data_IF_055144135769
#
_entry.id   IF_055144135769
#
_cell.length_a   1.000
_cell.length_b   1.000
_cell.length_c   1.000
_cell.angle_alpha   90.00
_cell.angle_beta   90.00
_cell.angle_gamma   90.00
#
_symmetry.space_group_name_H-M   'P 1'
#
loop_
_entity.id
_entity.type
_entity.pdbx_description
1 polymer ?
#
# COMPACT_ATOMS: atom_id res chain seq x y z
N UNK A 1 24.42 15.27 -30.03
CA UNK A 1 24.32 15.18 -29.09
C UNK A 1 22.34 14.95 -29.37
N UNK A 2 21.91 15.27 -30.43
CA UNK A 2 20.20 15.16 -30.65
C UNK A 2 19.83 13.58 -30.54
N UNK A 3 21.22 12.90 -31.52
CA UNK A 3 20.60 11.51 -31.69
C UNK A 3 20.89 10.52 -30.51
N UNK A 4 21.33 11.18 -29.37
CA UNK A 4 21.65 9.86 -27.79
C UNK A 4 20.18 10.88 -27.28
N UNK A 5 19.97 11.59 -27.06
CA UNK A 5 18.45 12.16 -26.62
C UNK A 5 17.23 11.71 -27.12
N UNK A 6 17.37 11.66 -28.49
CA UNK A 6 16.25 10.50 -29.14
C UNK A 6 16.37 8.94 -28.34
N UNK A 7 17.19 8.66 -28.81
CA UNK A 7 17.50 7.10 -28.28
C UNK A 7 17.28 7.26 -26.62
N UNK A 8 17.86 7.57 -25.62
CA UNK A 8 17.39 8.00 -24.74
C UNK A 8 15.65 8.28 -24.39
N UNK A 9 15.35 9.21 -24.89
CA UNK A 9 13.32 9.20 -24.64
C UNK A 9 13.20 7.97 -25.32
N UNK A 10 13.29 7.60 -26.49
CA UNK A 10 13.02 6.39 -27.07
C UNK A 10 12.44 4.52 -26.27
N UNK A 11 13.83 5.06 -25.46
CA UNK A 11 14.25 4.05 -24.22
C UNK A 11 13.78 4.11 -23.33
N UNK A 12 13.34 5.40 -22.68
CA UNK A 12 12.32 5.80 -21.79
C UNK A 12 10.30 5.42 -22.22
N UNK A 13 10.48 6.02 -23.15
CA UNK A 13 9.09 5.31 -23.46
C UNK A 13 8.63 3.67 -24.12
N UNK A 14 9.94 3.12 -24.34
CA UNK A 14 9.90 1.51 -24.38
C UNK A 14 9.92 1.01 -22.86
N UNK A 15 10.19 1.35 -22.18
CA UNK A 15 10.12 0.50 -20.75
C UNK A 15 8.64 1.37 -20.06
N UNK A 16 8.02 2.48 -20.74
CA UNK A 16 7.22 3.10 -20.30
C UNK A 16 6.10 2.30 -20.87
N UNK A 17 5.91 1.87 -21.96
CA UNK A 17 4.83 1.27 -22.02
C UNK A 17 4.82 -0.55 -21.98
N UNK A 18 5.79 -0.75 -21.27
CA UNK A 18 5.64 -2.49 -21.06
C UNK A 18 5.02 -1.68 -19.46
N UNK A 19 4.98 -0.61 -18.69
CA UNK A 19 3.86 -0.53 -17.70
C UNK A 19 2.46 -0.25 -17.63
N UNK A 20 2.20 -0.07 -19.20
CA UNK A 20 0.73 0.15 -19.60
C UNK A 20 -0.03 -1.16 -20.19
N UNK A 21 0.67 -1.68 -18.45
CA UNK A 21 -0.66 -2.87 -18.98
C UNK A 21 -1.83 -2.81 -18.34
N UNK A 22 -2.68 -3.82 -18.86
CA UNK A 22 -4.41 -3.75 -18.06
C UNK A 22 -4.11 -4.20 -17.01
N UNK A 23 -5.46 -3.61 -15.99
CA UNK A 23 -5.36 -3.97 -14.92
C UNK A 23 -5.83 -4.88 -14.53
N UNK A 24 -3.98 -5.30 -14.07
CA UNK A 24 -3.64 -7.15 -13.74
C UNK A 24 -3.90 -7.47 -12.57
N UNK A 25 -3.64 -8.69 -12.21
CA UNK A 25 -4.31 -9.22 -10.91
C UNK A 25 -3.87 -8.73 -9.58
N UNK A 26 -4.42 -7.86 -8.62
CA UNK A 26 -4.01 -7.32 -7.94
C UNK A 26 -3.85 -7.12 -5.99
N UNK A 27 -3.85 -8.89 -5.88
CA UNK A 27 -3.68 -9.53 -4.75
C UNK A 27 -3.22 -10.92 -4.44
N UNK A 28 -2.81 -11.38 -4.40
CA UNK A 28 -2.91 -12.96 -4.34
C UNK A 28 -3.16 -14.09 -3.24
N UNK A 29 -3.85 -15.15 -3.12
CA UNK A 29 -4.41 -16.11 -2.16
C UNK A 29 -3.82 -16.98 -2.44
N UNK A 30 -3.65 -17.97 -1.42
CA UNK A 30 -2.62 -18.83 -1.31
C UNK A 30 -3.98 -19.97 -0.03
N UNK A 31 -4.18 -21.11 -0.95
CA UNK A 31 -4.81 -22.07 0.11
C UNK A 31 -3.94 -23.12 0.13
N UNK A 32 -3.96 -23.71 1.52
CA UNK A 32 -3.28 -24.98 1.62
C UNK A 32 -4.19 -26.03 2.73
N UNK A 33 -3.87 -26.78 2.92
CA UNK A 33 -4.29 -28.07 4.02
C UNK A 33 -3.69 -27.85 4.92
N UNK A 34 -4.17 -27.52 6.27
CA UNK A 34 -3.67 -26.37 7.24
C UNK A 34 -4.45 -26.99 8.93
N UNK A 35 -3.59 -27.23 9.90
CA UNK A 35 -4.67 -27.20 10.76
C UNK A 35 -5.09 -26.11 11.52
N UNK A 36 -6.24 -25.59 11.36
CA UNK A 36 -6.47 -24.42 11.55
C UNK A 36 -7.87 -24.47 11.87
N UNK A 37 -8.04 -23.71 13.58
CA UNK A 37 -9.37 -24.15 14.19
C UNK A 37 -10.24 -22.63 13.64
N UNK A 38 -11.38 -23.19 13.48
CA UNK A 38 -12.08 -21.99 13.19
C UNK A 38 -12.02 -20.76 12.25
N UNK A 39 -11.22 -21.00 11.07
CA UNK A 39 -11.20 -20.37 9.87
C UNK A 39 -11.91 -19.28 9.47
N UNK A 40 -11.63 -17.66 9.57
CA UNK A 40 -12.42 -17.08 8.99
C UNK A 40 -11.87 -16.20 8.09
N UNK A 41 -12.17 -15.39 7.69
CA UNK A 41 -11.45 -14.71 5.84
C UNK A 41 -12.45 -13.38 5.98
N UNK A 42 -12.51 -12.07 6.09
CA UNK A 42 -13.59 -11.28 5.83
C UNK A 42 -13.13 -9.65 5.12
N UNK A 43 -13.09 -9.25 4.40
CA UNK A 43 -13.34 -8.16 3.35
C UNK A 43 -14.06 -7.34 4.31
N UNK A 44 -13.21 -6.04 4.30
CA UNK A 44 -13.96 -4.38 4.83
C UNK A 44 -13.69 -3.25 3.98
N UNK A 45 -14.35 -2.36 4.11
CA UNK A 45 -14.08 -1.20 3.39
C UNK A 45 -13.22 -0.33 3.76
N UNK A 46 -13.19 0.07 5.12
CA UNK A 46 -12.51 0.67 5.96
C UNK A 46 -11.86 -0.51 6.85
N UNK A 47 -10.90 -0.13 7.13
CA UNK A 47 -10.12 -0.79 8.46
C UNK A 47 -9.58 -0.05 9.63
N UNK A 48 -10.18 -0.25 10.56
CA UNK A 48 -9.66 0.36 12.23
C UNK A 48 -8.90 -0.51 13.34
N UNK A 49 -8.69 0.15 14.43
CA UNK A 49 -8.19 -0.55 15.46
C UNK A 49 -9.60 -1.14 16.03
N UNK A 50 -11.06 -0.55 15.72
CA UNK A 50 -11.99 -1.47 15.69
C UNK A 50 -12.19 -2.84 15.66
N UNK A 51 -11.77 -3.09 14.44
CA UNK A 51 -12.13 -4.13 13.94
C UNK A 51 -11.21 -5.32 14.03
N UNK A 52 -9.98 -4.93 14.80
CA UNK A 52 -9.14 -5.86 15.07
C UNK A 52 -9.40 -6.06 16.86
N UNK A 53 -10.11 -5.60 17.38
CA UNK A 53 -10.38 -5.33 18.97
C UNK A 53 -11.89 -6.16 18.25
N UNK A 54 -12.86 -6.18 17.72
CA UNK A 54 -13.78 -6.96 17.06
C UNK A 54 -13.25 -7.97 16.82
N UNK A 55 -12.28 -9.02 16.20
CA UNK A 55 -11.91 -10.11 15.59
C UNK A 55 -11.47 -10.82 17.18
N UNK A 56 -10.94 -10.14 18.16
CA UNK A 56 -9.85 -10.28 19.94
C UNK A 56 -11.34 -10.40 20.46
N UNK A 57 -12.48 -9.77 20.26
CA UNK A 57 -14.27 -10.16 21.32
C UNK A 57 -14.59 -11.55 20.95
N UNK A 58 -13.91 -11.93 19.67
CA UNK A 58 -14.76 -13.09 19.27
C UNK A 58 -14.02 -14.31 19.70
N UNK A 59 -13.11 -13.98 20.57
CA UNK A 59 -12.32 -15.13 20.92
C UNK A 59 -11.38 -15.68 19.56
N UNK A 60 -11.29 -14.17 18.75
CA UNK A 60 -10.14 -14.56 17.48
C UNK A 60 -8.83 -14.10 17.13
N UNK A 61 -7.71 -14.70 16.73
CA UNK A 61 -6.63 -13.71 16.57
C UNK A 61 -6.64 -13.18 14.62
N UNK A 62 -5.85 -12.24 14.68
CA UNK A 62 -5.94 -11.69 13.10
C UNK A 62 -4.68 -12.48 12.80
N UNK A 63 -4.24 -12.86 11.75
CA UNK A 63 -3.17 -14.06 11.14
C UNK A 63 -2.48 -13.06 10.10
N UNK A 64 -3.50 -12.40 9.50
CA UNK A 64 -3.23 -11.16 8.43
C UNK A 64 -4.18 -10.08 8.22
N UNK A 65 -3.63 -9.06 8.30
CA UNK A 65 -4.47 -7.95 7.60
C UNK A 65 -3.66 -7.68 6.49
N UNK A 66 -4.67 -7.21 5.26
CA UNK A 66 -3.74 -7.35 4.25
C UNK A 66 -4.87 -5.66 3.17
N UNK A 67 -3.99 -4.30 2.85
CA UNK A 67 -4.98 -3.95 2.09
C UNK A 67 -5.04 -3.64 0.85
N UNK A 68 -6.10 -4.51 -0.06
CA UNK A 68 -5.50 -4.95 -1.45
C UNK A 68 -6.58 -4.03 -2.62
N UNK A 69 -6.38 -4.28 -3.69
CA UNK A 69 -7.46 -3.42 -4.42
C UNK A 69 -9.11 -3.78 -4.08
N UNK A 70 -9.06 -4.97 -3.94
CA UNK A 70 -10.51 -5.21 -3.23
C UNK A 70 -11.33 -4.91 -1.98
N UNK A 71 -10.32 -4.33 -1.46
CA UNK A 71 -10.37 -3.33 -0.34
C UNK A 71 -9.67 -3.94 0.93
N UNK A 72 -10.12 -3.93 2.27
CA UNK A 72 -9.18 -4.63 3.39
C UNK A 72 -9.67 -6.03 3.33
N UNK A 73 -8.34 -7.28 3.57
CA UNK A 73 -8.68 -8.57 4.01
C UNK A 73 -8.23 -8.89 4.96
N UNK A 74 -8.58 -9.26 6.32
CA UNK A 74 -8.15 -10.05 7.01
C UNK A 74 -9.11 -11.35 7.45
N UNK A 75 -7.60 -12.53 7.87
CA UNK A 75 -7.72 -13.75 8.21
C UNK A 75 -7.76 -13.83 9.42
N UNK A 76 -8.26 -14.68 10.11
CA UNK A 76 -8.61 -14.73 11.55
C UNK A 76 -8.53 -16.05 11.62
N UNK A 77 -8.13 -16.68 13.16
CA UNK A 77 -8.66 -18.14 13.56
C UNK A 77 -9.01 -18.10 14.98
N UNK A 78 -10.12 -19.11 15.45
CA UNK A 78 -9.93 -19.79 16.77
C UNK A 78 -8.74 -19.99 17.22
N UNK A 79 -8.24 -18.73 18.27
CA UNK A 79 -7.11 -18.84 19.29
C UNK A 79 -7.45 -17.75 19.77
N UNK A 80 -6.53 -18.30 21.44
CA UNK A 80 -6.95 -17.73 22.75
C UNK A 80 -5.09 -16.92 22.94
N UNK A 81 -4.10 -16.57 22.15
CA UNK A 81 -2.93 -16.10 22.20
C UNK A 81 -3.16 -14.31 22.91
N UNK A 82 -2.13 -13.88 23.27
CA UNK A 82 -2.28 -12.55 23.66
C UNK A 82 -1.33 -12.25 21.93
N UNK A 83 -2.48 -10.78 21.65
CA UNK A 83 -2.16 -10.19 20.32
C UNK A 83 -1.55 -8.71 20.55
N UNK A 84 -1.08 -8.22 19.62
CA UNK A 84 -0.44 -7.05 19.95
C UNK A 84 -1.10 -6.17 18.39
N UNK A 85 -1.54 -5.59 18.08
CA UNK A 85 -1.67 -5.04 16.97
C UNK A 85 -0.93 -3.40 16.87
N UNK A 86 -0.35 -3.15 15.64
CA UNK A 86 0.39 -1.84 15.31
C UNK A 86 0.20 -1.78 13.76
N UNK A 87 -0.24 0.37 13.91
CA UNK A 87 -0.73 0.77 12.87
C UNK A 87 0.62 1.87 12.75
N UNK A 88 1.59 1.99 11.79
CA UNK A 88 2.53 3.20 12.23
C UNK A 88 3.71 3.19 11.32
N UNK A 89 4.68 4.03 11.04
CA UNK A 89 5.95 3.66 10.48
C UNK A 89 7.06 2.59 10.55
N UNK A 90 7.48 1.79 9.59
CA UNK A 90 8.12 1.05 9.55
C UNK A 90 9.37 0.79 10.37
N UNK A 91 10.21 2.10 11.19
CA UNK A 91 11.07 2.19 12.20
C UNK A 91 10.03 2.10 13.43
N UNK A 92 8.81 2.74 13.82
CA UNK A 92 7.86 2.38 14.91
C UNK A 92 7.84 0.65 14.96
N UNK A 93 7.32 0.10 14.38
CA UNK A 93 7.24 -1.04 14.15
C UNK A 93 8.03 -2.05 14.51
N UNK A 94 9.13 -1.94 13.77
CA UNK A 94 10.66 -2.69 13.83
C UNK A 94 10.52 -2.51 15.33
N UNK A 95 11.08 -1.14 16.22
CA UNK A 95 11.38 -0.89 17.47
C UNK A 95 10.23 -1.20 18.54
N UNK A 96 9.17 -1.14 17.76
CA UNK A 96 8.01 -1.75 18.82
C UNK A 96 8.32 -3.60 18.89
N UNK A 97 8.55 -4.38 17.57
CA UNK A 97 8.86 -5.69 17.95
C UNK A 97 10.05 -6.31 18.42
N UNK A 98 10.99 -5.37 18.32
CA UNK A 98 12.42 -5.38 18.78
C UNK A 98 12.68 -5.53 20.15
N UNK A 99 11.09 -4.73 21.20
CA UNK A 99 11.15 -4.61 22.33
C UNK A 99 10.24 -5.48 22.87
N UNK A 100 9.34 -5.89 21.94
CA UNK A 100 8.20 -7.22 22.40
C UNK A 100 8.90 -8.66 22.27
N UNK A 101 9.71 -9.08 21.33
CA UNK A 101 10.58 -9.68 21.27
C UNK A 101 11.22 -10.49 22.66
N UNK A 102 12.07 -9.10 23.34
CA UNK A 102 12.39 -9.39 24.76
C UNK A 102 11.63 -10.27 25.76
N UNK A 103 10.32 -10.06 25.75
CA UNK A 103 9.14 -10.92 26.18
C UNK A 103 8.24 -12.22 25.73
N UNK A 104 9.01 -12.51 24.46
CA UNK A 104 8.24 -13.20 23.89
C UNK A 104 7.43 -13.52 22.93
N UNK A 105 7.30 -12.20 22.82
CA UNK A 105 5.82 -11.70 21.47
C UNK A 105 6.48 -11.10 20.46
N UNK A 106 6.56 -12.13 19.35
CA UNK A 106 7.06 -11.92 17.56
C UNK A 106 6.17 -11.17 16.69
N UNK A 107 6.78 -10.67 15.67
CA UNK A 107 5.91 -10.25 14.80
C UNK A 107 6.11 -10.91 14.00
N UNK A 108 4.66 -11.55 13.54
CA UNK A 108 4.12 -12.70 12.43
C UNK A 108 3.55 -12.38 11.13
N UNK A 109 3.02 -10.93 10.94
CA UNK A 109 2.41 -10.56 10.23
C UNK A 109 3.09 -9.31 10.08
N UNK A 110 3.34 -8.64 8.85
CA UNK A 110 3.87 -7.26 8.60
C UNK A 110 3.13 -6.76 6.75
N UNK A 111 2.46 -5.92 6.53
CA UNK A 111 1.50 -5.51 5.78
C UNK A 111 1.83 -4.07 5.33
N UNK A 112 2.12 -3.94 4.13
CA UNK A 112 1.95 -2.45 3.37
C UNK A 112 0.75 -2.03 3.47
N UNK A 113 -0.25 -0.87 4.29
CA UNK A 113 -0.86 -0.21 3.93
C UNK A 113 -1.08 1.49 3.39
N UNK A 114 -1.65 1.93 2.17
CA UNK A 114 -1.68 3.51 2.30
C UNK A 114 -3.23 3.97 2.34
N UNK A 115 -2.51 5.05 3.27
CA UNK A 115 -3.46 5.73 3.79
C UNK A 115 -3.05 7.20 3.64
N UNK A 116 -4.30 7.55 2.46
CA UNK A 116 -3.78 9.02 1.68
C UNK A 116 -2.47 9.38 1.06
N UNK A 117 -1.83 9.89 1.34
CA UNK A 117 -0.47 10.42 0.53
C UNK A 117 0.93 9.01 1.57
N UNK A 118 0.51 8.47 2.34
CA UNK A 118 1.60 8.06 3.11
C UNK A 118 1.23 6.35 2.98
N UNK A 119 2.45 5.75 3.48
CA UNK A 119 2.68 4.94 3.70
C UNK A 119 2.39 4.12 5.27
N UNK A 120 1.92 3.45 5.90
CA UNK A 120 2.01 2.59 6.52
C UNK A 120 1.95 1.29 6.54
N UNK A 121 2.30 0.47 7.73
CA UNK A 121 2.69 -0.80 8.33
C UNK A 121 1.81 -1.02 8.67
N UNK A 122 1.01 -2.28 9.22
CA UNK A 122 0.21 -3.17 9.92
C UNK A 122 1.30 -4.07 10.57
N UNK A 123 1.26 -4.08 11.65
CA UNK A 123 1.80 -5.57 12.41
C UNK A 123 1.20 -5.96 12.86
N UNK A 124 1.17 -7.61 13.39
CA UNK A 124 0.42 -8.15 14.19
C UNK A 124 1.44 -9.27 14.88
N UNK A 125 1.62 -9.32 16.29
CA UNK A 125 2.37 -9.62 17.21
C UNK A 125 2.16 -10.66 18.09
N UNK A 126 2.37 -12.00 18.44
CA UNK A 126 1.47 -12.70 19.18
C UNK A 126 2.71 -13.90 20.27
N UNK A 127 2.61 -14.06 21.50
CA UNK A 127 3.15 -14.58 21.74
C UNK A 127 3.28 -15.74 21.57
N UNK A 128 4.50 -16.49 20.92
CA UNK A 128 5.45 -17.88 20.49
C UNK A 128 6.28 -18.39 21.05
N UNK A 129 6.09 -19.41 22.28
CA UNK A 129 7.06 -20.14 22.84
C UNK A 129 8.14 -20.84 22.35
N UNK A 130 8.22 -21.38 21.19
CA UNK A 130 8.97 -21.51 20.04
C UNK A 130 10.00 -20.90 19.81
N UNK A 131 9.85 -19.58 19.54
CA UNK A 131 10.81 -18.66 19.05
C UNK A 131 11.34 -17.95 19.90
N UNK A 132 12.61 -17.89 19.68
CA UNK A 132 13.71 -17.31 20.30
C UNK A 132 14.55 -15.69 20.27
N UNK A 133 14.35 -15.51 18.38
CA UNK A 133 15.44 -15.05 17.95
C UNK A 133 14.05 -14.29 16.54
N UNK A 134 13.90 -12.90 16.79
CA UNK A 134 13.19 -12.57 15.52
C UNK A 134 14.61 -11.38 14.14
N UNK A 135 14.27 -11.40 13.41
CA UNK A 135 14.78 -10.02 13.01
C UNK A 135 13.57 -8.74 11.73
N UNK A 136 13.99 -7.87 12.26
CA UNK A 136 12.54 -7.52 10.77
C UNK A 136 13.75 -6.02 10.40
N UNK A 137 13.72 -6.13 8.98
CA UNK A 137 14.69 -5.10 8.25
C UNK A 137 14.07 -5.10 6.72
N UNK A 138 13.96 -3.73 6.35
CA UNK A 138 13.59 -3.07 4.99
C UNK A 138 15.11 -3.86 4.27
N UNK A 139 14.68 -4.86 3.20
CA UNK A 139 15.75 -5.21 2.19
C UNK A 139 15.73 -4.92 0.72
N UNK A 140 16.28 -4.47 0.19
CA UNK A 140 16.59 -4.39 -1.61
C UNK A 140 15.76 -5.39 -1.93
N UNK A 141 14.71 -5.77 -2.96
CA UNK A 141 14.30 -6.51 -3.55
C UNK A 141 15.73 -7.86 -4.71
N UNK A 142 16.44 -6.94 -4.84
CA UNK A 142 17.73 -7.02 -5.76
C UNK A 142 18.50 -8.35 -4.78
N UNK A 143 18.38 -7.65 -3.29
CA UNK A 143 19.19 -8.31 -2.26
C UNK A 143 18.55 -9.28 -1.41
N UNK A 144 17.55 -9.67 -1.86
CA UNK A 144 16.92 -10.49 -1.16
C UNK A 144 17.36 -12.16 -0.49
N UNK A 145 17.51 -12.48 -1.71
CA UNK A 145 17.92 -13.99 -1.65
C UNK A 145 19.26 -13.93 -0.48
N UNK A 146 20.01 -13.07 -1.51
CA UNK A 146 21.37 -12.85 -0.34
C UNK A 146 21.26 -12.68 0.60
N UNK A 147 20.25 -11.65 1.21
CA UNK A 147 19.84 -11.72 2.90
C UNK A 147 19.42 -12.66 3.06
N UNK A 148 18.55 -13.54 2.46
CA UNK A 148 17.94 -14.93 3.06
C UNK A 148 18.83 -15.91 3.25
N UNK A 149 19.75 -16.03 2.71
CA UNK A 149 20.75 -16.96 2.90
C UNK A 149 22.00 -16.73 3.91
N UNK A 150 22.17 -15.65 4.19
CA UNK A 150 22.69 -15.04 5.79
C UNK A 150 22.02 -15.17 6.45
N UNK A 151 21.23 -15.10 6.48
CA UNK A 151 19.72 -15.36 8.12
C UNK A 151 19.90 -16.72 7.89
N UNK A 152 19.68 -17.24 6.79
CA UNK A 152 19.75 -19.02 7.03
C UNK A 152 20.80 -19.72 7.51
N UNK A 153 22.25 -19.15 7.52
CA UNK A 153 23.44 -19.14 7.95
C UNK A 153 23.02 -19.17 9.46
N UNK A 154 22.53 -18.21 10.26
CA UNK A 154 22.40 -17.84 11.31
C UNK A 154 21.10 -18.36 12.20
N UNK A 155 19.88 -19.31 11.71
CA UNK A 155 19.19 -20.38 11.46
C UNK A 155 18.20 -19.51 11.78
N UNK A 156 18.15 -18.27 10.69
CA UNK A 156 16.51 -17.51 10.89
C UNK A 156 15.97 -17.85 9.76
N UNK A 157 14.46 -18.15 9.49
CA UNK A 157 13.82 -17.98 8.48
C UNK A 157 12.95 -17.04 8.15
N UNK A 158 12.63 -16.52 6.75
CA UNK A 158 11.44 -15.34 6.26
C UNK A 158 10.40 -16.48 6.38
N UNK A 159 9.05 -15.37 7.27
CA UNK A 159 8.01 -15.62 7.75
C UNK A 159 7.27 -14.80 7.43
N UNK A 160 7.82 -13.88 6.73
CA UNK A 160 6.71 -12.95 6.11
C UNK A 160 7.57 -11.93 5.14
N UNK A 161 6.92 -11.24 4.23
CA UNK A 161 7.78 -10.74 3.39
C UNK A 161 6.39 -9.53 2.26
N UNK A 162 6.36 -7.85 2.82
CA UNK A 162 5.96 -7.43 2.31
C UNK A 162 6.43 -6.90 1.11
N UNK A 163 6.41 -6.09 0.02
CA UNK A 163 6.87 -5.55 -0.71
C UNK A 163 6.40 -3.75 -1.41
N UNK A 164 6.92 -3.17 -1.01
CA UNK A 164 7.06 -1.43 -1.31
C UNK A 164 6.83 -1.31 -2.77
N UNK A 165 8.33 -0.74 -3.42
CA UNK A 165 8.54 -0.99 -4.67
C UNK A 165 9.62 -1.61 -4.91
N UNK A 166 11.25 -0.89 -4.56
CA UNK A 166 12.24 -2.07 -4.47
C UNK A 166 12.72 -2.39 -3.45
N UNK A 167 11.56 -2.43 -2.66
CA UNK A 167 12.22 -2.87 -1.00
C UNK A 167 10.89 -3.39 -0.54
N UNK A 168 11.56 -4.56 0.16
CA UNK A 168 10.47 -5.09 0.95
C UNK A 168 11.06 -5.47 2.66
N UNK A 169 10.01 -5.71 3.58
CA UNK A 169 9.69 -5.38 4.84
C UNK A 169 9.96 -7.09 5.09
N UNK A 170 10.69 -7.41 5.60
CA UNK A 170 11.01 -9.04 5.77
C UNK A 170 10.75 -9.40 7.61
N UNK A 171 10.95 -10.67 7.70
CA UNK A 171 10.56 -10.33 9.12
C UNK A 171 10.93 -11.93 9.39
N UNK A 172 12.11 -12.52 9.75
CA UNK A 172 12.66 -14.05 9.60
C UNK A 172 12.91 -14.18 11.44
N UNK A 173 11.93 -15.47 11.63
CA UNK A 173 12.21 -16.27 13.01
C UNK A 173 13.25 -17.66 13.05
N UNK A 174 13.85 -17.82 14.41
CA UNK A 174 14.43 -19.42 14.24
C UNK A 174 13.45 -20.09 14.36
N UNK A 175 13.18 -21.07 15.01
CA UNK A 175 11.95 -22.08 15.54
C UNK A 175 10.82 -22.50 15.15
N UNK A 176 11.73 -22.58 13.34
CA UNK A 176 11.20 -22.75 12.18
C UNK A 176 10.90 -24.15 11.71
N UNK A 177 10.21 -25.16 11.14
CA UNK A 177 10.24 -26.23 10.00
C UNK A 177 10.55 -26.26 8.89
N UNK A 178 11.01 -24.95 8.26
CA UNK A 178 11.49 -24.53 7.12
C UNK A 178 12.92 -24.91 6.75
N UNK A 179 13.19 -25.94 5.82
CA UNK A 179 14.37 -26.65 5.74
C UNK A 179 15.16 -25.36 4.71
N UNK A 180 14.72 -25.30 3.56
CA UNK A 180 15.61 -24.05 2.99
C UNK A 180 14.58 -23.48 2.46
N UNK A 181 15.04 -21.84 1.51
CA UNK A 181 14.17 -21.21 1.39
C UNK A 181 14.79 -20.62 0.12
N UNK A 182 14.10 -19.99 -1.12
CA UNK A 182 14.25 -18.87 -2.38
C UNK A 182 13.31 -18.03 -2.47
N UNK A 183 13.36 -17.24 -2.76
CA UNK A 183 12.82 -16.08 -3.06
C UNK A 183 12.56 -16.06 -4.79
N UNK A 184 11.43 -15.78 -5.62
CA UNK A 184 11.57 -15.74 -6.87
C UNK A 184 10.89 -14.16 -7.21
N UNK A 185 11.67 -13.31 -8.54
CA UNK A 185 10.67 -12.32 -8.76
C UNK A 185 10.55 -12.23 -10.11
N UNK A 186 8.98 -11.87 -9.87
CA UNK A 186 8.12 -12.00 -11.47
C UNK A 186 7.58 -11.04 -11.98
N UNK A 187 7.46 -10.61 -13.17
CA UNK A 187 7.03 -9.44 -13.72
C UNK A 187 5.55 -9.46 -14.00
N UNK A 188 5.04 -10.95 -14.48
CA UNK A 188 3.44 -11.01 -15.05
C UNK A 188 3.03 -12.18 -13.89
N UNK A 189 1.64 -12.51 -13.65
CA UNK A 189 0.99 -13.42 -12.98
C UNK A 189 1.00 -14.50 -13.31
N UNK A 190 1.30 -14.59 -14.54
CA UNK A 190 1.29 -15.98 -15.67
C UNK A 190 2.73 -16.35 -15.76
N UNK A 191 3.98 -15.44 -15.63
CA UNK A 191 5.18 -16.17 -14.86
C UNK A 191 5.54 -16.87 -13.75
N UNK A 192 4.57 -16.42 -12.75
CA UNK A 192 4.51 -16.93 -11.10
C UNK A 192 3.95 -17.91 -11.44
N UNK A 193 2.84 -17.95 -12.12
CA UNK A 193 2.35 -19.41 -11.82
C UNK A 193 2.39 -20.51 -12.69
N UNK A 194 3.16 -20.09 -13.50
CA UNK A 194 4.23 -21.37 -14.69
C UNK A 194 5.44 -22.14 -13.35
N UNK A 195 5.91 -21.01 -12.60
CA UNK A 195 7.38 -21.45 -11.62
C UNK A 195 6.76 -21.78 -10.62
N UNK A 196 5.68 -21.69 -10.14
CA UNK A 196 4.93 -22.02 -9.14
C UNK A 196 4.44 -23.72 -9.56
N UNK A 197 4.18 -24.27 -10.30
CA UNK A 197 3.93 -25.34 -10.77
C UNK A 197 5.42 -26.19 -10.71
N UNK A 198 6.28 -25.92 -11.71
CA UNK A 198 7.46 -26.24 -11.64
C UNK A 198 8.16 -26.75 -10.45
N UNK A 199 7.72 -25.55 -9.31
CA UNK A 199 8.46 -25.76 -7.69
C UNK A 199 7.72 -26.50 -7.35
N UNK A 200 6.34 -26.73 -7.04
CA UNK A 200 5.59 -27.85 -6.41
C UNK A 200 6.28 -29.12 -6.89
N UNK A 201 6.32 -29.36 -8.45
CA UNK A 201 6.75 -30.90 -8.86
C UNK A 201 8.04 -30.90 -8.41
N UNK A 202 8.95 -29.58 -8.38
CA UNK A 202 10.07 -30.34 -7.83
C UNK A 202 10.38 -30.42 -6.14
N UNK A 203 8.74 -30.32 -5.48
CA UNK A 203 9.15 -30.47 -4.23
C UNK A 203 9.14 -29.21 -2.95
N UNK A 204 9.21 -28.28 -3.34
CA UNK A 204 8.73 -27.10 -3.02
C UNK A 204 7.07 -26.78 -2.57
N UNK A 205 7.34 -25.79 -2.01
CA UNK A 205 5.66 -25.17 -1.64
C UNK A 205 6.45 -23.65 -1.54
N UNK A 206 5.04 -22.98 -2.24
CA UNK A 206 5.16 -21.76 -1.86
C UNK A 206 4.76 -21.07 -0.24
N UNK A 207 5.56 -20.46 0.12
CA UNK A 207 5.55 -20.33 1.48
C UNK A 207 5.20 -18.85 1.84
N UNK A 208 5.30 -17.73 1.05
CA UNK A 208 5.07 -16.64 0.92
C UNK A 208 4.40 -16.00 -0.95
N UNK A 209 3.53 -15.24 -1.15
CA UNK A 209 3.55 -14.42 -2.04
C UNK A 209 3.23 -13.25 -1.74
N UNK A 210 3.34 -12.36 -2.46
CA UNK A 210 3.10 -10.62 -2.44
C UNK A 210 2.98 -10.17 -4.10
N UNK A 211 2.36 -9.21 -4.07
CA UNK A 211 1.97 -8.22 -5.02
C UNK A 211 2.29 -7.12 -5.15
N UNK A 212 3.68 -6.25 -5.13
CA UNK A 212 3.94 -5.14 -5.08
C UNK A 212 2.61 -3.95 -5.59
N UNK A 213 2.65 -2.55 -4.93
CA UNK A 213 1.93 -1.83 -5.96
C UNK A 213 1.55 -1.86 -7.51
N UNK A 214 3.15 -1.94 -7.69
CA UNK A 214 3.47 -2.12 -9.42
C UNK A 214 3.19 -3.18 -10.02
N UNK A 215 1.83 -4.68 -9.62
CA UNK A 215 1.91 -5.59 -9.74
C UNK A 215 3.12 -6.10 -10.18
N UNK A 216 4.10 -6.50 -9.35
CA UNK A 216 4.82 -6.99 -9.26
C UNK A 216 5.47 -8.36 -8.36
N UNK A 217 5.43 -9.30 -8.63
CA UNK A 217 5.16 -10.81 -7.67
C UNK A 217 6.62 -10.97 -6.95
N UNK A 218 6.40 -11.20 -6.15
CA UNK A 218 7.25 -12.09 -5.33
C UNK A 218 6.92 -13.20 -4.70
N UNK A 219 7.40 -14.31 -4.87
CA UNK A 219 6.98 -15.52 -4.53
C UNK A 219 8.70 -16.26 -3.43
N UNK A 220 8.40 -16.52 -2.25
CA UNK A 220 9.34 -17.32 -1.20
C UNK A 220 8.93 -18.78 -1.50
N UNK A 221 9.93 -19.45 -2.21
CA UNK A 221 9.20 -20.97 -1.77
C UNK A 221 10.04 -21.66 -0.50
N UNK A 222 9.30 -23.08 0.24
CA UNK A 222 10.33 -23.21 1.45
C UNK A 222 9.97 -24.67 0.52
N UNK A 223 11.07 -25.51 1.07
CA UNK A 223 11.02 -27.12 1.61
C UNK A 223 10.70 -26.95 3.35
N UNK A 224 10.47 -28.03 4.15
CA UNK A 224 10.31 -27.94 5.54
C UNK A 224 10.88 -29.31 5.87
N UNK A 225 11.34 -29.73 6.80
CA UNK A 225 11.93 -30.70 7.50
C UNK A 225 11.33 -32.20 8.00
N UNK A 226 9.74 -31.84 7.98
CA UNK A 226 8.61 -32.47 8.01
C UNK A 226 7.73 -32.37 6.48
N UNK A 227 8.02 -32.94 5.30
CA UNK A 227 7.03 -33.38 4.70
C UNK A 227 5.17 -32.49 4.95
N UNK A 228 5.10 -31.51 4.15
CA UNK A 228 3.69 -31.18 4.10
C UNK A 228 2.91 -31.61 3.36
N UNK A 229 1.66 -32.44 4.09
CA UNK A 229 0.70 -33.29 3.62
C UNK A 229 -0.24 -32.14 2.05
N UNK A 230 -0.63 -32.41 1.25
CA UNK A 230 -2.17 -31.99 0.37
C UNK A 230 -1.61 -31.37 -0.70
N UNK A 231 -2.19 -30.68 -1.22
CA UNK A 231 -1.88 -29.66 -2.54
C UNK A 231 -1.89 -28.25 -2.04
N UNK A 232 -1.49 -27.27 -3.00
CA UNK A 232 -1.57 -25.89 -3.03
C UNK A 232 -2.52 -25.46 -3.57
N UNK A 233 -3.29 -24.51 -3.83
CA UNK A 233 -3.98 -23.30 -4.21
C UNK A 233 -3.67 -22.03 -4.24
N UNK A 234 -3.29 -21.55 -5.32
CA UNK A 234 -2.40 -20.41 -5.37
C UNK A 234 -2.89 -19.84 -7.12
N UNK A 235 -4.21 -18.41 -6.72
CA UNK A 235 -4.47 -17.47 -7.31
C UNK A 235 -4.11 -16.07 -7.61
N UNK A 236 -3.95 -15.43 -7.88
CA UNK A 236 -4.14 -13.61 -8.40
C UNK A 236 -5.38 -13.07 -8.50
N UNK A 237 -5.90 -12.58 -7.89
CA UNK A 237 -7.25 -11.99 -7.62
C UNK A 237 -7.12 -10.36 -8.10
N UNK A 238 -7.73 -10.11 -8.74
CA UNK A 238 -8.44 -8.59 -9.79
C UNK A 238 -9.59 -8.19 -8.43
N UNK A 239 -10.34 -8.65 -7.98
CA UNK A 239 -11.83 -8.17 -7.60
C UNK A 239 -11.76 -9.29 -6.20
N UNK A 240 -13.00 -8.35 -5.34
CA UNK A 240 -13.82 -9.77 -4.06
C UNK A 240 -14.28 -10.53 -4.80
N UNK A 241 -15.26 -10.70 -5.96
CA UNK A 241 -16.00 -11.50 -6.61
C UNK A 241 -14.80 -12.54 -7.13
N UNK A 242 -13.80 -12.58 -7.90
CA UNK A 242 -13.06 -13.41 -8.35
C UNK A 242 -12.45 -14.36 -6.91
N UNK A 243 -11.76 -13.76 -5.84
CA UNK A 243 -11.44 -14.18 -4.90
C UNK A 243 -12.42 -14.79 -4.29
N UNK A 244 -13.71 -14.47 -3.79
CA UNK A 244 -14.72 -15.37 -3.25
C UNK A 244 -14.87 -16.53 -3.98
N UNK A 245 -14.81 -16.59 -5.62
CA UNK A 245 -15.29 -17.91 -6.12
C UNK A 245 -13.98 -19.09 -6.42
N UNK A 246 -12.87 -18.07 -5.73
CA UNK A 246 -11.71 -18.86 -5.76
C UNK A 246 -11.44 -19.77 -4.63
N UNK A 247 -12.30 -18.97 -3.21
CA UNK A 247 -11.94 -19.40 -2.25
C UNK A 247 -13.31 -20.46 -1.90
N UNK A 248 -14.29 -19.96 -3.02
CA UNK A 248 -15.62 -21.11 -2.21
C UNK A 248 -15.11 -22.16 -3.32
N UNK A 249 -14.19 -22.92 -4.13
CA UNK A 249 -13.55 -23.38 -4.94
C UNK A 249 -12.70 -24.62 -4.22
N UNK A 250 -11.94 -24.00 -3.71
CA UNK A 250 -10.83 -24.74 -2.88
C UNK A 250 -10.69 -24.25 -1.25
N UNK A 251 -10.92 -23.85 -0.33
CA UNK A 251 -11.50 -23.83 0.82
C UNK A 251 -12.13 -24.62 1.27
N UNK A 252 -12.15 -26.04 1.44
CA UNK A 252 -12.92 -27.07 1.72
C UNK A 252 -11.80 -28.23 2.58
N UNK A 253 -13.01 -28.96 3.11
CA UNK A 253 -12.11 -30.52 3.49
C UNK A 253 -10.58 -30.09 4.41
N UNK A 254 -10.29 -29.14 5.25
CA UNK A 254 -9.25 -29.15 5.69
C UNK A 254 -8.55 -28.13 4.63
N UNK A 255 -8.67 -27.49 4.11
CA UNK A 255 -7.74 -26.22 3.38
C UNK A 255 -8.65 -25.30 3.56
N UNK A 256 -7.70 -24.26 3.78
CA UNK A 256 -7.99 -22.97 4.31
C UNK A 256 -6.80 -21.65 3.63
N UNK A 257 -7.34 -20.89 3.45
CA UNK A 257 -6.22 -19.58 2.87
C UNK A 257 -5.27 -19.18 4.21
N UNK A 258 -4.31 -19.42 4.36
CA UNK A 258 -2.87 -19.87 4.87
C UNK A 258 -2.17 -17.75 4.51
N UNK A 259 -2.15 -17.17 3.29
CA UNK A 259 -1.48 -16.28 3.39
C UNK A 259 -2.27 -15.47 2.02
N UNK A 260 -2.24 -14.21 1.92
CA UNK A 260 -2.72 -13.39 1.17
C UNK A 260 -1.59 -12.19 1.26
N UNK A 261 -1.38 -11.94 -0.06
CA UNK A 261 -0.39 -10.99 -0.66
C UNK A 261 -0.52 -10.02 -1.52
N UNK A 262 0.04 -9.16 -1.12
CA UNK A 262 0.00 -7.97 -1.58
C UNK A 262 -0.55 -6.59 -0.97
N UNK A 263 -0.36 -5.28 -1.59
CA UNK A 263 -0.65 -3.74 -1.17
C UNK A 263 -0.88 -2.97 -2.31
N UNK A 264 -1.83 -2.48 -2.13
CA UNK A 264 -2.77 -1.68 -2.94
C UNK A 264 -2.23 -0.04 -2.87
N UNK A 265 -1.64 0.41 -3.87
CA UNK A 265 -2.00 1.91 -3.90
C UNK A 265 -3.63 2.79 -4.61
N UNK A 266 -3.98 3.28 -4.13
CA UNK A 266 -5.06 4.03 -4.41
C UNK A 266 -3.99 4.99 -5.15
N UNK A 267 -3.78 5.18 -5.96
CA UNK A 267 -3.46 5.95 -7.15
C UNK A 267 -4.59 7.15 -7.13
N UNK A 268 -4.03 8.21 -7.49
CA UNK A 268 -4.55 9.42 -7.83
C UNK A 268 -5.77 9.25 -8.64
N UNK A 269 -7.13 8.79 -7.94
CA UNK A 269 -8.47 8.82 -8.75
C UNK A 269 -8.69 9.98 -10.37
N UNK A 270 -9.10 9.44 -11.33
CA UNK A 270 -9.61 10.57 -12.21
C UNK A 270 -10.87 11.55 -11.75
N UNK A 271 -11.38 12.23 -12.24
CA UNK A 271 -12.41 13.37 -12.37
C UNK A 271 -13.49 12.17 -11.69
N UNK A 272 -13.81 10.91 -12.22
CA UNK A 272 -14.71 9.92 -11.91
C UNK A 272 -14.59 9.27 -10.85
N UNK A 273 -13.20 9.05 -10.20
CA UNK A 273 -13.44 8.32 -9.08
C UNK A 273 -12.83 6.68 -9.16
N UNK A 274 -12.17 6.88 -10.51
CA UNK A 274 -11.55 5.59 -10.86
C UNK A 274 -10.19 5.44 -10.89
N UNK A 275 -9.18 4.92 -10.25
CA UNK A 275 -7.83 4.76 -10.31
C UNK A 275 -7.09 5.21 -11.39
N UNK A 276 -6.45 6.00 -10.95
CA UNK A 276 -5.49 6.61 -12.11
C UNK A 276 -4.63 5.74 -12.21
N UNK A 277 -3.78 5.09 -13.64
CA UNK A 277 -2.94 4.16 -14.18
C UNK A 277 -1.32 4.88 -13.52
N UNK A 278 -0.52 4.70 -12.93
CA UNK A 278 0.89 5.20 -13.19
C UNK A 278 1.13 6.21 -14.34
N UNK A 279 1.15 5.61 -15.46
CA UNK A 279 1.44 6.47 -16.71
C UNK A 279 0.00 7.76 -16.67
N UNK A 280 -1.08 7.59 -15.94
CA UNK A 280 -1.83 8.92 -16.03
C UNK A 280 -1.15 9.74 -14.88
N UNK A 281 -1.10 9.22 -14.04
CA UNK A 281 -0.60 10.04 -12.98
C UNK A 281 0.99 10.56 -13.48
N UNK A 282 2.12 9.94 -14.01
CA UNK A 282 3.07 10.52 -14.76
C UNK A 282 2.74 11.61 -15.69
N UNK A 283 2.08 11.05 -16.93
CA UNK A 283 1.66 11.70 -17.99
C UNK A 283 1.32 13.24 -17.27
N UNK A 284 -0.24 13.30 -16.41
CA UNK A 284 -0.26 14.47 -15.53
C UNK A 284 0.83 15.36 -15.08
N UNK A 285 1.75 14.94 -14.60
CA UNK A 285 3.52 15.34 -14.03
C UNK A 285 3.91 15.67 -15.12
N UNK A 286 4.13 14.88 -15.98
CA UNK A 286 5.16 15.34 -17.25
C UNK A 286 4.35 16.49 -18.09
N UNK A 287 2.55 16.75 -18.24
CA UNK A 287 1.96 18.24 -18.71
C UNK A 287 2.40 18.87 -17.70
N UNK A 288 2.26 19.08 -16.39
CA UNK A 288 2.47 19.84 -15.47
C UNK A 288 4.23 20.45 -15.74
N UNK A 289 4.83 19.71 -15.74
CA UNK A 289 6.54 20.46 -15.95
C UNK A 289 6.57 20.59 -17.85
N UNK A 290 5.49 20.08 -18.65
CA UNK A 290 6.25 21.12 -19.69
C UNK A 290 4.96 22.29 -20.31
N UNK A 291 4.01 22.59 -19.34
CA UNK A 291 3.74 23.69 -18.76
C UNK A 291 4.32 24.62 -17.83
N UNK A 292 4.96 23.95 -17.44
CA UNK A 292 6.29 24.67 -16.43
C UNK A 292 6.97 25.66 -16.96
N UNK A 293 7.84 25.03 -18.11
CA UNK A 293 8.82 24.99 -19.11
C UNK A 293 8.44 25.70 -20.21
N UNK A 294 6.97 25.84 -20.33
CA UNK A 294 6.52 26.92 -21.20
C UNK A 294 6.15 28.60 -21.02
N UNK A 295 5.68 28.34 -19.30
CA UNK A 295 5.69 29.41 -18.48
C UNK A 295 7.32 30.42 -18.25
N UNK A 296 8.25 29.55 -18.17
CA UNK A 296 9.47 29.99 -17.44
C UNK A 296 10.21 30.39 -18.84
N UNK A 297 9.66 30.53 -19.92
CA UNK A 297 10.15 31.61 -21.41
C UNK A 297 9.46 32.60 -21.73
N UNK A 298 8.58 32.97 -21.00
CA UNK A 298 7.41 33.78 -21.42
C UNK A 298 7.29 35.04 -20.11
N UNK A 299 8.14 35.44 -19.28
CA UNK A 299 8.01 36.60 -18.54
C UNK A 299 8.56 36.67 -17.24
N UNK A 300 9.65 37.75 -17.41
CA UNK A 300 10.46 38.17 -16.11
C UNK A 300 9.20 38.71 -15.33
N UNK A 301 9.44 37.89 -13.90
CA UNK A 301 9.76 39.11 -12.91
C UNK A 301 9.11 38.01 -11.38
N UNK A 302 9.89 37.93 -10.35
CA UNK A 302 9.69 38.05 -9.03
C UNK A 302 8.81 37.33 -8.44
N UNK A 303 9.55 35.94 -7.25
CA UNK A 303 9.46 35.44 -6.20
C UNK A 303 8.96 34.43 -6.34
N UNK A 304 9.35 32.88 -5.75
CA UNK A 304 9.51 32.24 -4.84
C UNK A 304 8.27 31.30 -4.10
N UNK A 305 8.26 30.59 -4.87
CA UNK A 305 7.99 29.03 -3.32
C UNK A 305 6.75 27.99 -4.18
N UNK A 306 7.87 27.06 -4.66
CA UNK A 306 7.16 25.78 -5.07
C UNK A 306 6.07 25.32 -4.21
N UNK A 307 4.78 24.87 -5.25
CA UNK A 307 4.15 23.71 -4.94
C UNK A 307 2.94 23.72 -5.95
N UNK A 308 2.82 22.84 -6.82
CA UNK A 308 2.95 22.79 -8.19
C UNK A 308 1.39 23.14 -8.88
N UNK A 309 0.57 22.93 -8.30
CA UNK A 309 -0.77 23.57 -8.40
C UNK A 309 -1.23 24.68 -8.68
N UNK A 310 -1.87 25.04 -10.20
CA UNK A 310 -1.91 26.43 -10.14
C UNK A 310 -3.62 26.55 -10.38
N UNK A 311 -4.54 27.15 -10.15
CA UNK A 311 -5.93 27.52 -10.46
C UNK A 311 -5.77 27.71 -12.38
N UNK A 312 -6.30 26.68 -13.18
CA UNK A 312 -5.95 27.15 -14.75
C UNK A 312 -7.63 28.13 -14.85
N UNK A 313 -7.23 29.26 -14.39
CA UNK A 313 -8.28 30.32 -14.97
C UNK A 313 -8.43 31.02 -16.25
N UNK A 314 -6.67 30.59 -17.16
CA UNK A 314 -6.70 30.66 -18.49
C UNK A 314 -7.76 30.48 -19.76
N UNK A 315 -8.90 29.14 -19.41
CA UNK A 315 -9.84 28.49 -19.99
C UNK A 315 -11.25 29.15 -19.90
N UNK A 316 -11.21 29.72 -18.71
CA UNK A 316 -12.63 30.16 -18.12
C UNK A 316 -13.06 31.75 -18.78
N UNK A 317 -14.56 31.40 -19.60
CA UNK A 317 -14.70 32.11 -20.48
C UNK A 317 -16.25 32.66 -19.72
N UNK A 318 -16.79 32.44 -19.17
CA UNK A 318 -18.44 32.60 -18.57
C UNK A 318 -18.07 32.45 -16.76
N UNK A 319 -19.10 32.85 -16.12
CA UNK A 319 -19.31 32.42 -14.49
C UNK A 319 -19.60 31.18 -14.29
N UNK A 320 -19.77 30.46 -15.09
CA UNK A 320 -19.83 29.03 -14.62
C UNK A 320 -18.44 28.57 -14.91
N UNK A 321 -17.30 28.86 -15.93
CA UNK A 321 -15.96 27.95 -15.65
C UNK A 321 -15.73 28.57 -14.75
N UNK A 322 -15.68 29.88 -14.22
CA UNK A 322 -14.92 30.40 -13.01
C UNK A 322 -15.49 29.80 -11.80
N UNK A 323 -17.21 29.39 -11.55
CA UNK A 323 -17.42 28.64 -10.52
C UNK A 323 -16.94 27.51 -10.48
N UNK A 324 -17.37 26.29 -11.11
CA UNK A 324 -16.51 25.13 -11.43
C UNK A 324 -15.41 25.24 -11.23
N UNK A 325 -14.39 25.94 -11.80
CA UNK A 325 -13.02 25.71 -10.99
C UNK A 325 -13.10 26.39 -9.57
N UNK A 326 -13.58 27.34 -9.15
CA UNK A 326 -13.79 27.75 -7.46
C UNK A 326 -14.45 26.48 -6.65
N UNK A 327 -15.36 25.66 -7.30
CA UNK A 327 -16.23 24.60 -6.97
C UNK A 327 -15.18 22.97 -6.53
N UNK A 328 -14.21 22.93 -7.34
CA UNK A 328 -12.96 22.09 -7.53
C UNK A 328 -11.78 22.23 -6.23
N UNK A 329 -11.90 23.50 -6.16
CA UNK A 329 -10.84 23.82 -5.17
C UNK A 329 -11.41 24.10 -3.94
N UNK A 330 -12.62 24.31 -3.74
CA UNK A 330 -13.42 24.20 -2.90
C UNK A 330 -13.33 22.34 -1.84
N UNK A 331 -14.04 21.83 -2.91
CA UNK A 331 -13.88 20.54 -2.64
C UNK A 331 -12.31 19.86 -1.90
N UNK A 332 -11.37 20.41 -2.59
CA UNK A 332 -9.85 20.42 -2.26
C UNK A 332 -9.90 20.42 -0.64
N UNK A 333 -10.16 21.27 -0.48
CA UNK A 333 -10.18 21.91 0.88
C UNK A 333 -10.93 21.28 1.67
N UNK A 334 -11.64 21.21 1.58
CA UNK A 334 -12.75 19.93 2.37
C UNK A 334 -12.30 19.06 2.74
N UNK A 335 -11.70 18.36 2.30
CA UNK A 335 -10.90 17.11 2.39
C UNK A 335 -9.60 17.45 3.01
N UNK A 336 -8.74 18.38 2.69
CA UNK A 336 -7.85 19.10 3.97
C UNK A 336 -8.17 19.01 5.13
N UNK A 337 -9.06 20.00 5.39
CA UNK A 337 -9.45 20.57 6.67
C UNK A 337 -10.10 19.23 7.21
N UNK A 338 -11.09 17.84 6.27
CA UNK A 338 -11.00 16.65 7.13
C UNK A 338 -10.06 16.45 7.68
N UNK A 339 -9.10 16.24 6.90
CA UNK A 339 -7.80 15.42 7.32
C UNK A 339 -7.21 16.15 8.39
N UNK A 340 -6.86 17.84 8.81
CA UNK A 340 -7.02 17.92 9.77
C UNK A 340 -7.48 17.74 10.66
N UNK A 341 -8.61 17.60 10.64
CA UNK A 341 -9.43 17.79 11.41
C UNK A 341 -9.41 16.01 12.22
N UNK A 342 -8.94 15.01 11.40
CA UNK A 342 -8.76 13.79 12.17
C UNK A 342 -7.57 13.56 12.33
N UNK A 343 -6.18 14.18 11.63
CA UNK A 343 -5.11 14.10 12.87
C UNK A 343 -5.12 14.47 13.76
N UNK A 344 -5.52 16.13 14.14
CA UNK A 344 -5.65 16.61 15.07
C UNK A 344 -6.65 16.17 16.58
N UNK A 345 -7.86 15.28 16.61
CA UNK A 345 -8.16 14.22 17.65
C UNK A 345 -7.15 13.53 17.60
N UNK A 346 -6.63 12.25 16.74
CA UNK A 346 -5.83 11.19 17.17
C UNK A 346 -4.70 12.02 17.76
N UNK A 347 -3.45 13.27 17.64
CA UNK A 347 -3.10 13.63 18.52
C UNK A 347 -3.77 14.07 19.73
N UNK A 348 -4.63 14.74 20.15
CA UNK A 348 -5.61 14.52 21.41
C UNK A 348 -5.41 13.63 22.05
N UNK A 349 -5.99 12.16 21.61
CA UNK A 349 -6.26 11.52 22.07
C UNK A 349 -4.97 10.19 22.90
N UNK A 350 -4.16 10.30 22.03
CA UNK A 350 -2.65 9.58 21.76
C UNK A 350 -1.80 10.37 23.15
N UNK A 351 -1.72 11.57 22.96
CA UNK A 351 -0.34 11.86 23.77
C UNK A 351 0.63 12.52 22.84
N UNK A 352 0.63 11.87 21.70
CA UNK A 352 1.81 11.79 20.59
C UNK A 352 1.39 13.07 19.86
N UNK A 353 2.82 14.26 19.74
CA UNK A 353 2.86 15.66 19.48
C UNK A 353 3.04 14.78 17.54
N UNK A 354 1.85 14.53 16.80
CA UNK A 354 2.69 14.48 15.47
C UNK A 354 2.42 15.85 15.17
N UNK A 355 2.76 16.95 16.00
CA UNK A 355 2.48 18.29 15.14
C UNK A 355 3.01 18.71 13.62
N UNK A 356 3.98 17.87 13.27
CA UNK A 356 4.43 17.43 11.99
C UNK A 356 3.63 17.27 10.75
N UNK A 357 2.32 16.23 11.35
CA UNK A 357 1.23 15.49 10.28
C UNK A 357 0.54 16.78 10.13
N UNK A 358 0.00 17.17 10.79
CA UNK A 358 -1.01 18.24 11.98
C UNK A 358 -0.28 19.77 10.88
N UNK A 359 0.87 20.20 10.89
CA UNK A 359 1.37 21.12 10.51
C UNK A 359 0.98 21.18 9.30
N UNK A 360 1.41 19.65 8.16
CA UNK A 360 1.63 19.23 6.76
C UNK A 360 -0.29 19.56 6.20
N UNK A 361 -1.06 18.86 7.06
CA UNK A 361 -2.36 19.12 6.30
C UNK A 361 -2.90 20.86 6.57
N UNK A 362 -2.43 21.41 7.36
CA UNK A 362 -2.96 22.33 7.66
C UNK A 362 -2.34 23.72 6.48
N UNK A 363 -0.98 23.14 6.30
CA UNK A 363 -0.39 23.95 4.79
C UNK A 363 -1.15 23.34 3.66
N UNK A 364 -1.49 22.56 3.06
CA UNK A 364 -2.15 21.56 1.86
C UNK A 364 -3.69 22.58 1.95
N UNK A 365 -4.59 22.64 3.02
CA UNK A 365 -5.90 23.17 3.00
C UNK A 365 -5.48 24.96 2.91
N UNK A 366 -4.78 25.49 3.80
CA UNK A 366 -4.09 27.16 3.12
C UNK A 366 -3.93 26.72 1.80
N UNK A 367 -3.52 26.21 1.22
CA UNK A 367 -2.61 26.42 -0.32
C UNK A 367 -4.33 25.92 -1.02
N UNK A 368 -5.00 25.56 -1.21
CA UNK A 368 -6.03 25.37 -1.50
C UNK A 368 -7.00 26.36 -1.85
N UNK A 369 -7.21 27.01 0.18
CA UNK A 369 -7.67 28.41 -0.13
C UNK A 369 -6.98 29.46 -0.82
N UNK A 370 -5.86 29.53 -1.06
CA UNK A 370 -5.70 30.61 -1.83
C UNK A 370 -5.20 30.68 -3.35
N UNK A 371 -5.87 29.47 -4.05
CA UNK A 371 -6.08 28.62 -5.18
C UNK A 371 -7.82 29.36 -5.16
N UNK A 372 -8.62 29.15 -4.21
CA UNK A 372 -9.73 29.63 -4.51
C UNK A 372 -10.20 30.99 -4.66
N UNK A 373 -9.16 31.73 -3.58
CA UNK A 373 -9.45 33.18 -3.81
C UNK A 373 -8.59 33.55 -4.99
N UNK A 374 -7.71 32.71 -5.40
CA UNK A 374 -7.04 33.20 -6.98
C UNK A 374 -8.24 33.22 -7.78
N UNK A 375 -9.02 32.60 -7.83
CA UNK A 375 -9.92 32.17 -8.95
C UNK A 375 -11.27 33.24 -8.85
N UNK A 376 -11.57 33.61 -7.83
CA UNK A 376 -12.28 34.75 -7.17
C UNK A 376 -11.67 35.75 -7.92
N UNK A 377 -10.52 36.06 -7.50
CA UNK A 377 -10.38 37.36 -7.86
C UNK A 377 -9.98 37.56 -9.54
N UNK A 378 -9.97 36.50 -10.52
CA UNK A 378 -9.60 36.20 -11.83
C UNK A 378 -11.08 36.38 -12.06
N UNK A 379 -12.31 35.68 -11.33
CA UNK A 379 -13.17 35.99 -11.54
C UNK A 379 -14.29 37.69 -12.05
N UNK A 380 -13.74 37.52 -10.87
CA UNK A 380 -14.11 39.40 -10.27
C UNK A 380 -13.49 40.45 -11.12
N UNK A 381 -12.32 40.02 -11.64
CA UNK A 381 -11.45 41.02 -12.43
C UNK A 381 -12.17 40.56 -14.20
N UNK A 382 -13.04 39.40 -14.47
CA UNK A 382 -13.77 39.25 -15.48
C UNK A 382 -15.15 39.87 -15.18
N UNK A 383 -15.56 40.57 -14.08
CA UNK A 383 -16.63 41.13 -14.19
C UNK A 383 -17.78 40.23 -13.32
N UNK A 384 -17.61 39.18 -12.94
CA UNK A 384 -18.39 37.95 -12.43
C UNK A 384 -18.03 37.88 -11.00
N UNK A 385 -19.61 37.54 -10.36
CA UNK A 385 -19.57 37.18 -8.93
C UNK A 385 -19.83 35.32 -8.42
N UNK A 386 -18.47 34.79 -7.86
CA UNK A 386 -18.81 33.55 -7.84
C UNK A 386 -19.61 33.40 -6.05
N UNK A 387 -20.23 32.45 -6.07
CA UNK A 387 -20.96 31.52 -5.01
C UNK A 387 -19.48 31.38 -4.28
N UNK A 388 -19.19 31.95 -2.74
CA UNK A 388 -18.29 31.55 -1.98
C UNK A 388 -18.53 30.55 -1.03
N UNK A 389 -17.64 29.43 -0.60
CA UNK A 389 -17.85 28.63 0.16
C UNK A 389 -17.10 28.50 1.26
N UNK A 390 -17.56 28.04 2.62
CA UNK A 390 -17.16 28.58 3.88
C UNK A 390 -15.69 28.35 4.21
N UNK A 391 -15.76 27.06 3.41
CA UNK A 391 -14.15 26.41 3.50
C UNK A 391 -13.00 28.04 3.23
N UNK A 392 -13.47 28.42 2.57
CA UNK A 392 -12.31 29.49 2.10
C UNK A 392 -11.55 30.19 3.06
N UNK A 393 -12.63 30.91 4.17
CA UNK A 393 -12.19 31.51 5.92
C UNK A 393 -12.05 30.38 6.23
N UNK A 394 -12.14 28.98 7.01
CA UNK A 394 -12.16 28.21 7.89
C UNK A 394 -10.70 28.05 8.14
N UNK A 395 -10.46 28.35 9.75
CA UNK A 395 -9.11 28.51 10.29
C UNK A 395 -9.50 27.13 11.34
N UNK A 396 -8.05 25.96 10.77
CA UNK A 396 -7.82 25.20 11.44
C UNK A 396 -7.09 24.98 12.90
#
# INVERSE_FOLDING_TARGET
>A
MIKKLLSITLFALASLTSLARPHGEAFAILIEKANITGPCFQFYDQWSTQDVEDIWNQGRNAKSVNYTRAGWLAISQKESADQKYKYNSFKEIKKAADNEAKNGIFLHSLTLAEVGTRWYWIGLSENRPNISRQVVEMVKVSKLNQWMAEKAQQGLKVINCARKITECAVVAHDGTDIDRQEACLYETAQEALNDVKRHWEAGWRVGLVDVSPMNKYTIVYNTYTTPREGEQYLAFCDSRESAKNFINEHAHNGYFITHVGGAFYPGATDENGNPMSFMQIMSGLVSTTANLVGSINGGKDGGGASDGETANTASCRTQEDYQREYDKWAEKARHAALSHYKSSKIDNQTGHKSGEITAGNRKILRNYQKLMRGVADAASKAGFTLKRADIESFVP
#
